data_IF_144320036710
#
_entry.id   IF_144320036710
#
_cell.length_a   1.000
_cell.length_b   1.000
_cell.length_c   1.000
_cell.angle_alpha   90.00
_cell.angle_beta   90.00
_cell.angle_gamma   90.00
#
_symmetry.space_group_name_H-M   'P 1'
#
loop_
_entity.id
_entity.type
_entity.pdbx_description
1 polymer ?
#
# COMPACT_ATOMS: atom_id res chain seq x y z
N UNK A 1 -11.70 12.01 -1.14
CA UNK A 1 -10.44 10.80 -1.55
C UNK A 1 -10.61 9.38 -1.87
N UNK A 2 -10.98 8.89 -2.71
CA UNK A 2 -10.98 7.63 -2.54
C UNK A 2 -10.31 6.76 -2.67
N UNK A 3 -10.53 5.07 -2.55
CA UNK A 3 -9.90 4.22 -1.76
C UNK A 3 -9.12 4.09 -2.68
N UNK A 4 -8.81 3.73 -4.16
CA UNK A 4 -8.57 3.01 -5.92
C UNK A 4 -6.87 4.80 -5.59
N UNK A 5 -7.73 5.89 -5.11
CA UNK A 5 -6.38 6.82 -5.32
C UNK A 5 -5.29 5.93 -4.38
N UNK A 6 -5.51 6.33 -3.25
CA UNK A 6 -4.82 5.90 -2.12
C UNK A 6 -4.07 4.38 -2.09
N UNK A 7 -4.79 3.16 -3.08
CA UNK A 7 -3.79 2.53 -3.35
C UNK A 7 -3.44 2.54 -4.50
N UNK A 8 -3.25 3.19 -5.30
CA UNK A 8 -2.15 3.50 -6.47
C UNK A 8 -0.89 4.26 -6.16
N UNK A 9 -1.22 5.62 -4.40
CA UNK A 9 0.01 6.53 -3.73
C UNK A 9 0.98 5.23 -3.64
N UNK A 10 0.25 3.95 -3.08
CA UNK A 10 0.99 3.24 -2.02
C UNK A 10 1.74 1.94 -2.82
N UNK A 11 1.22 1.53 -4.14
CA UNK A 11 1.73 1.07 -5.33
C UNK A 11 3.04 1.27 -5.35
N UNK A 12 3.05 3.00 -6.19
CA UNK A 12 3.77 3.58 -6.39
C UNK A 12 5.35 3.54 -5.18
N UNK A 13 4.73 4.19 -4.26
CA UNK A 13 5.90 4.30 -2.97
C UNK A 13 6.15 2.64 -2.59
N UNK A 14 5.48 1.55 -2.87
CA UNK A 14 6.28 -0.01 -2.85
C UNK A 14 7.37 -0.04 -4.06
N UNK A 15 6.76 0.89 -5.39
CA UNK A 15 7.58 0.48 -6.24
C UNK A 15 8.82 1.09 -6.07
N UNK A 16 9.01 2.12 -5.57
CA UNK A 16 10.29 3.16 -5.32
C UNK A 16 10.81 2.48 -4.23
N UNK A 17 9.72 2.21 -3.19
CA UNK A 17 10.52 1.49 -1.80
C UNK A 17 11.61 -0.03 -2.19
N UNK A 18 10.60 -0.94 -3.33
CA UNK A 18 11.30 -2.21 -3.41
C UNK A 18 12.59 -1.99 -4.38
N UNK A 19 12.66 -0.69 -4.94
CA UNK A 19 13.94 -0.42 -5.90
C UNK A 19 15.00 0.39 -4.85
N UNK A 20 14.89 1.10 -3.97
CA UNK A 20 15.65 1.94 -2.93
C UNK A 20 15.74 1.09 -1.67
N UNK A 21 15.18 -0.09 -0.81
CA UNK A 21 15.48 -0.37 0.11
C UNK A 21 15.27 -2.07 -0.06
N UNK A 22 15.24 -2.80 0.79
CA UNK A 22 14.84 -4.17 0.77
C UNK A 22 13.85 -4.59 1.32
N UNK A 23 12.75 -5.74 0.79
CA UNK A 23 11.68 -6.46 1.29
C UNK A 23 11.37 -6.19 3.53
N UNK A 24 12.95 -6.21 3.75
CA UNK A 24 12.80 -6.14 5.38
C UNK A 24 12.51 -4.52 6.33
N UNK A 25 12.54 -3.29 5.36
CA UNK A 25 12.82 -2.07 5.68
C UNK A 25 11.32 -1.76 6.28
N UNK A 26 11.07 -0.95 7.63
CA UNK A 26 10.01 -0.86 8.46
C UNK A 26 8.89 -0.32 7.50
N UNK A 27 9.52 0.49 6.93
CA UNK A 27 8.40 1.21 5.83
C UNK A 27 7.92 0.52 5.22
N UNK A 28 8.41 -0.39 4.25
CA UNK A 28 7.84 -1.39 3.53
C UNK A 28 6.95 -1.85 3.98
N UNK A 29 6.78 -2.47 5.11
CA UNK A 29 5.58 -3.01 6.37
C UNK A 29 4.57 -2.59 6.80
N UNK A 30 4.89 -1.21 6.70
CA UNK A 30 3.76 -0.08 7.14
C UNK A 30 3.13 0.36 6.00
N UNK A 31 3.62 0.54 4.36
CA UNK A 31 2.73 0.09 3.38
C UNK A 31 1.71 -0.66 3.31
N UNK A 32 2.39 -1.50 3.64
CA UNK A 32 1.45 -3.24 3.29
C UNK A 32 0.42 -3.52 4.06
N UNK A 33 0.50 -2.80 5.42
CA UNK A 33 -0.66 -2.82 6.14
C UNK A 33 -1.46 -1.90 5.86
N UNK A 34 -1.11 -0.40 5.04
CA UNK A 34 -2.06 0.44 4.86
C UNK A 34 -2.63 0.10 3.44
N UNK A 35 -2.47 -0.57 2.94
CA UNK A 35 -2.52 -1.18 1.54
C UNK A 35 -3.66 -2.38 1.67
N UNK A 36 -3.67 -3.40 2.72
CA UNK A 36 -4.37 -4.64 3.49
C UNK A 36 -5.72 -3.95 3.40
N UNK A 37 -5.60 -2.78 4.33
CA UNK A 37 -6.63 -1.90 4.96
C UNK A 37 -7.44 -1.79 3.96
N UNK A 38 -6.89 -0.53 3.26
CA UNK A 38 -8.05 -0.25 1.97
C UNK A 38 -8.64 -0.93 0.86
N UNK A 39 -7.27 -2.20 0.77
CA UNK A 39 -8.28 -3.24 -0.37
C UNK A 39 -9.51 -4.45 0.22
N UNK A 40 -9.40 -3.99 1.59
CA UNK A 40 -10.37 -4.73 2.30
C UNK A 40 -11.40 -3.26 2.36
N UNK A 41 -11.21 -2.37 2.46
CA UNK A 41 -13.03 -1.01 2.33
C UNK A 41 -12.79 -1.37 1.00
N UNK A 42 -11.99 -1.97 0.32
CA UNK A 42 -12.67 -1.73 -1.36
C UNK A 42 -13.57 -2.96 -1.71
N UNK A 43 -12.65 -4.42 -1.50
CA UNK A 43 -13.96 -5.37 -0.97
C UNK A 43 -14.75 -6.02 -0.36
N UNK A 44 -15.26 -4.98 0.66
CA UNK A 44 -15.92 -4.94 1.59
C UNK A 44 -17.47 -4.34 0.74
N UNK A 45 -18.38 -5.01 -0.19
CA UNK A 45 -19.17 -4.21 -0.41
C UNK A 45 -20.21 -4.73 0.83
N UNK A 46 -20.90 -3.82 1.25
CA UNK A 46 -21.58 -3.11 2.33
C UNK A 46 -22.93 -3.90 2.17
#
# INVERSE_FOLDING_TARGET
>A
MNVDNQLNELTFREAEISQLYKKDHPTYRALLEKRQTLEQERQTPE
#
